data_IF_546526373921
#
_entry.id   IF_546526373921
#
_cell.length_a   1.000
_cell.length_b   1.000
_cell.length_c   1.000
_cell.angle_alpha   90.00
_cell.angle_beta   90.00
_cell.angle_gamma   90.00
#
_symmetry.space_group_name_H-M   'P 1'
#
loop_
_entity.id
_entity.type
_entity.pdbx_description
1 polymer ?
#
# COMPACT_ATOMS: atom_id res chain seq x y z
N UNK A 1 -24.62 -10.92 -19.68
CA UNK A 1 -25.44 -9.98 -19.07
C UNK A 1 -24.76 -9.71 -17.42
N UNK A 2 -24.34 -8.61 -16.66
CA UNK A 2 -23.92 -8.68 -15.91
C UNK A 2 -25.28 -8.08 -15.05
N UNK A 3 -25.19 -8.55 -14.01
CA UNK A 3 -26.15 -8.20 -12.58
C UNK A 3 -25.94 -6.99 -11.98
N UNK A 4 -26.59 -5.79 -11.82
CA UNK A 4 -26.38 -4.84 -11.34
C UNK A 4 -25.46 -4.64 -9.72
N UNK A 5 -25.97 -5.95 -9.28
CA UNK A 5 -24.99 -5.66 -8.13
C UNK A 5 -23.37 -6.57 -8.63
N UNK A 6 -23.20 -7.13 -9.89
CA UNK A 6 -21.70 -7.01 -10.58
C UNK A 6 -20.65 -5.68 -11.01
N UNK A 7 -22.04 -5.13 -11.41
CA UNK A 7 -21.91 -3.67 -12.01
C UNK A 7 -21.00 -2.78 -11.16
N UNK A 8 -21.79 -2.87 -10.17
CA UNK A 8 -21.40 -1.94 -8.88
C UNK A 8 -20.23 -2.56 -8.07
N UNK A 9 -19.78 -4.07 -8.00
CA UNK A 9 -18.57 -4.17 -7.52
C UNK A 9 -17.66 -4.19 -8.57
N UNK A 10 -17.44 -3.82 -9.60
CA UNK A 10 -16.91 -3.82 -10.85
C UNK A 10 -16.10 -2.34 -10.59
N UNK A 11 -17.46 -1.23 -10.78
CA UNK A 11 -17.05 0.10 -10.61
C UNK A 11 -16.32 0.64 -8.97
N UNK A 12 -16.69 -0.51 -8.16
CA UNK A 12 -15.74 -0.02 -6.76
C UNK A 12 -14.41 -0.75 -6.91
N UNK A 13 -14.35 -1.33 -7.59
CA UNK A 13 -12.71 -2.43 -7.65
C UNK A 13 -12.06 -0.86 -8.89
N UNK A 14 -12.46 -0.21 -9.52
CA UNK A 14 -11.71 0.57 -10.43
C UNK A 14 -11.57 1.80 -9.42
N UNK A 15 -12.01 2.63 -9.35
CA UNK A 15 -12.21 3.21 -7.77
C UNK A 15 -11.22 3.61 -6.76
N UNK A 16 -11.54 1.97 -6.08
CA UNK A 16 -10.22 1.76 -5.37
C UNK A 16 -9.01 1.62 -5.74
N UNK A 17 -8.73 1.54 -7.04
CA UNK A 17 -7.37 0.96 -7.94
C UNK A 17 -6.71 3.13 -8.46
N UNK A 18 -8.07 3.42 -8.87
CA UNK A 18 -7.51 4.74 -8.74
C UNK A 18 -7.34 5.22 -7.67
N UNK A 19 -8.25 5.27 -6.33
CA UNK A 19 -7.85 6.21 -5.03
C UNK A 19 -6.38 5.53 -4.35
N UNK A 20 -5.79 4.25 -4.58
CA UNK A 20 -4.92 3.80 -4.11
C UNK A 20 -3.67 4.11 -5.18
N UNK A 21 -3.80 4.09 -6.59
CA UNK A 21 -2.76 5.16 -7.19
C UNK A 21 -2.52 6.99 -6.60
N UNK A 22 -3.79 7.59 -6.86
CA UNK A 22 -3.62 8.74 -6.29
C UNK A 22 -2.99 8.65 -4.61
N UNK A 23 -3.23 7.89 -3.98
CA UNK A 23 -2.36 7.59 -2.71
C UNK A 23 -1.04 7.42 -2.85
N UNK A 24 -0.59 6.83 -3.73
CA UNK A 24 0.93 6.35 -4.00
C UNK A 24 1.49 7.58 -4.80
N UNK A 25 0.61 8.49 -5.65
CA UNK A 25 1.13 9.62 -6.33
C UNK A 25 1.64 11.04 -5.23
N UNK A 26 0.68 10.71 -3.97
CA UNK A 26 1.14 11.48 -2.64
C UNK A 26 2.53 11.20 -1.98
N UNK A 27 2.66 9.85 -2.03
CA UNK A 27 4.13 9.60 -1.87
C UNK A 27 5.50 9.79 -2.52
N UNK A 28 5.03 9.78 -3.77
CA UNK A 28 5.88 10.17 -4.93
C UNK A 28 6.56 11.72 -4.71
N UNK A 29 5.67 12.19 -4.74
CA UNK A 29 5.90 13.82 -4.83
C UNK A 29 6.41 14.51 -3.59
N UNK A 30 6.03 13.75 -2.34
CA UNK A 30 6.68 13.91 -1.42
C UNK A 30 7.91 13.96 -1.48
N UNK A 31 8.54 12.58 -1.81
CA UNK A 31 9.93 11.94 -1.61
C UNK A 31 11.01 12.97 -2.95
N UNK A 32 10.49 13.17 -3.98
CA UNK A 32 10.76 14.12 -5.06
C UNK A 32 10.98 15.18 -4.39
N UNK A 33 10.40 15.94 -3.65
CA UNK A 33 10.77 17.34 -3.36
C UNK A 33 11.18 17.33 -1.88
N UNK A 34 11.68 16.37 -1.44
CA UNK A 34 12.50 16.52 -0.10
C UNK A 34 13.89 16.98 -0.71
N UNK A 35 14.33 17.76 0.51
CA UNK A 35 15.70 17.97 0.38
C UNK A 35 16.53 16.50 0.43
N UNK A 36 17.81 16.50 -0.61
CA UNK A 36 19.05 15.42 -0.42
C UNK A 36 18.97 15.23 1.23
N UNK A 37 19.46 16.16 1.71
CA UNK A 37 20.14 15.94 3.67
C UNK A 37 18.50 15.65 4.77
N UNK A 38 17.62 15.75 3.81
CA UNK A 38 16.25 15.17 5.04
C UNK A 38 16.10 13.58 4.88
N UNK A 39 16.49 12.91 3.88
CA UNK A 39 16.17 11.61 4.02
C UNK A 39 16.52 11.10 5.02
N UNK A 40 17.96 11.18 5.54
CA UNK A 40 18.70 10.15 6.60
C UNK A 40 18.91 11.21 7.73
N UNK A 41 18.49 12.20 7.81
CA UNK A 41 18.60 13.15 8.66
C UNK A 41 17.50 12.51 10.26
N UNK A 42 18.11 12.87 12.15
CA UNK A 42 17.46 12.03 12.46
C UNK A 42 17.01 12.52 13.41
N UNK A 43 15.66 13.11 13.51
CA UNK A 43 14.93 13.64 14.34
C UNK A 43 15.32 13.81 16.03
N UNK A 44 15.00 14.98 16.28
CA UNK A 44 15.27 14.84 18.17
C UNK A 44 14.13 13.26 18.66
N UNK A 45 14.63 12.95 19.62
CA UNK A 45 13.82 11.45 20.23
C UNK A 45 13.49 10.57 19.39
N UNK A 46 12.87 9.49 19.81
CA UNK A 46 13.07 8.08 19.67
C UNK A 46 11.59 8.25 18.34
N UNK A 47 12.06 9.13 17.44
CA UNK A 47 11.09 8.69 15.88
C UNK A 47 11.88 8.32 14.72
N UNK A 48 11.50 7.52 13.52
CA UNK A 48 11.98 7.29 12.62
C UNK A 48 12.43 8.49 11.50
N UNK A 49 13.48 8.01 10.90
CA UNK A 49 14.15 9.08 9.79
C UNK A 49 13.19 9.01 8.64
N UNK A 50 12.75 9.66 7.89
CA UNK A 50 11.74 9.65 6.33
C UNK A 50 12.37 8.71 5.71
N UNK A 51 13.69 8.03 5.55
CA UNK A 51 13.95 6.81 4.82
C UNK A 51 13.45 5.69 5.87
N UNK A 52 12.79 5.44 6.91
CA UNK A 52 12.15 4.43 7.41
C UNK A 52 10.97 4.86 7.56
N UNK A 53 10.22 5.63 7.27
CA UNK A 53 8.52 5.71 7.29
C UNK A 53 8.65 5.45 5.82
N UNK A 54 9.41 5.39 5.12
CA UNK A 54 8.90 5.18 3.26
C UNK A 54 9.28 3.38 2.74
N UNK A 55 10.66 3.32 3.92
CA UNK A 55 10.96 2.04 3.69
C UNK A 55 9.63 1.51 4.56
N UNK A 56 9.12 1.82 5.65
CA UNK A 56 8.01 0.80 6.49
C UNK A 56 6.82 0.75 5.21
N UNK A 57 6.19 1.62 4.91
CA UNK A 57 4.98 1.54 3.98
C UNK A 57 5.56 0.88 3.17
N UNK A 58 6.58 0.86 1.85
CA UNK A 58 6.82 -0.26 1.67
C UNK A 58 6.46 -1.52 1.62
N UNK A 59 7.38 -1.71 3.01
CA UNK A 59 7.30 -3.08 3.59
C UNK A 59 6.17 -3.93 3.69
N UNK A 60 5.07 -3.11 4.41
CA UNK A 60 3.98 -3.20 5.25
C UNK A 60 2.93 -3.84 3.97
N UNK A 61 3.01 -2.81 2.57
CA UNK A 61 2.13 -3.36 1.40
C UNK A 61 2.59 -4.53 0.80
N UNK A 62 4.27 -4.71 0.61
CA UNK A 62 4.34 -6.36 0.73
C UNK A 62 4.12 -7.08 1.39
N UNK A 63 4.00 -7.24 2.94
CA UNK A 63 3.53 -7.66 3.74
C UNK A 63 1.57 -8.54 3.30
N UNK A 64 1.28 -6.91 3.06
CA UNK A 64 -0.48 -7.12 2.96
C UNK A 64 -0.72 -7.92 1.91
N UNK A 65 0.43 -7.73 0.59
CA UNK A 65 0.10 -9.10 -0.57
C UNK A 65 0.55 -10.05 0.00
N UNK A 66 1.69 -10.55 0.44
CA UNK A 66 1.93 -11.82 0.76
C UNK A 66 1.02 -12.24 1.29
N UNK A 67 -0.12 -11.74 2.53
CA UNK A 67 -0.84 -12.42 3.26
C UNK A 67 -2.09 -12.38 2.81
N UNK A 68 -2.56 -11.57 2.30
CA UNK A 68 -3.57 -11.64 1.54
C UNK A 68 -4.03 -12.25 0.42
N UNK A 69 -3.05 -12.08 -0.90
CA UNK A 69 -3.37 -12.32 -2.06
C UNK A 69 -1.69 -12.95 -2.28
N UNK A 70 -1.55 -14.28 -1.83
CA UNK A 70 -0.45 -14.99 -2.15
C UNK A 70 -0.36 -15.41 -3.40
N UNK A 71 -0.90 -14.86 -4.54
CA UNK A 71 -1.03 -15.58 -5.81
C UNK A 71 0.21 -14.76 -6.54
N UNK A 72 -0.24 -13.25 -6.34
CA UNK A 72 0.42 -12.37 -6.45
C UNK A 72 2.13 -12.15 -6.06
N UNK A 73 3.13 -11.91 -7.30
CA UNK A 73 3.91 -11.68 -6.92
C UNK A 73 4.46 -10.54 -5.75
N UNK A 74 4.82 -10.80 -4.95
CA UNK A 74 5.45 -9.75 -3.37
C UNK A 74 6.55 -8.95 -3.95
N UNK A 75 6.68 -7.88 -3.91
CA UNK A 75 8.14 -7.05 -4.05
C UNK A 75 8.78 -7.02 -2.89
N UNK A 76 10.68 -7.32 -3.27
CA UNK A 76 10.95 -7.31 -2.41
C UNK A 76 11.25 -6.22 -1.36
N UNK A 77 11.62 -6.78 0.25
CA UNK A 77 11.53 -5.50 0.81
C UNK A 77 12.79 -4.55 0.57
N UNK A 78 12.72 -3.20 1.68
CA UNK A 78 13.62 -2.65 1.48
C UNK A 78 14.39 -2.33 2.59
N UNK A 79 15.58 -1.82 3.07
CA UNK A 79 16.02 -1.79 4.05
C UNK A 79 16.71 -0.38 3.89
N UNK A 80 15.96 0.20 5.47
CA UNK A 80 16.02 1.65 5.27
C UNK A 80 17.44 2.47 5.22
N UNK A 81 18.27 1.58 6.00
CA UNK A 81 19.93 1.95 6.20
C UNK A 81 20.58 2.00 4.58
N UNK A 82 19.90 1.41 3.79
CA UNK A 82 20.92 1.46 2.49
C UNK A 82 19.92 2.10 1.10
N UNK A 83 18.80 2.29 1.54
CA UNK A 83 17.58 3.01 0.26
C UNK A 83 17.93 4.21 0.61
N UNK A 84 17.79 4.79 -1.14
CA UNK A 84 18.01 5.88 -1.30
C UNK A 84 16.55 6.37 -1.93
N UNK A 85 16.56 7.93 -1.86
CA UNK A 85 14.98 8.18 -1.99
C UNK A 85 14.37 7.71 -4.02
N UNK A 86 15.34 7.41 -4.62
CA UNK A 86 15.10 6.95 -6.12
C UNK A 86 14.91 5.34 -6.12
N UNK A 87 15.30 4.75 -5.31
CA UNK A 87 15.15 3.39 -4.57
C UNK A 87 13.52 2.88 -4.34
N UNK A 88 13.51 4.21 -2.63
CA UNK A 88 12.05 4.03 -1.99
C UNK A 88 10.85 4.34 -3.31
N UNK A 89 11.19 5.27 -3.80
CA UNK A 89 10.37 5.62 -5.10
C UNK A 89 9.79 4.66 -6.00
N UNK A 90 11.09 4.06 -6.58
CA UNK A 90 10.56 2.78 -7.44
C UNK A 90 9.77 1.71 -6.60
N UNK A 91 10.24 1.23 -5.47
CA UNK A 91 9.84 0.18 -4.16
C UNK A 91 8.42 0.44 -4.53
N UNK A 92 8.04 1.49 -4.09
CA UNK A 92 6.70 2.24 -3.58
C UNK A 92 5.62 2.46 -4.93
N UNK A 93 6.26 2.54 -6.22
CA UNK A 93 5.61 2.45 -7.29
C UNK A 93 5.17 0.90 -8.03
N UNK A 94 6.34 -0.27 -7.19
CA UNK A 94 6.15 -1.53 -7.89
C UNK A 94 5.08 -1.98 -6.61
N UNK A 95 4.96 -1.61 -5.37
CA UNK A 95 4.52 -2.26 -4.22
C UNK A 95 3.07 -2.06 -4.46
N UNK A 96 2.73 -0.34 -4.50
CA UNK A 96 1.64 -0.23 -5.17
C UNK A 96 0.79 -0.83 -6.33
N UNK A 97 1.29 -0.89 -7.49
CA UNK A 97 0.79 -1.95 -8.56
C UNK A 97 0.12 -3.24 -7.97
N UNK A 98 0.80 -3.73 -7.04
CA UNK A 98 0.88 -5.48 -6.12
C UNK A 98 -0.34 -4.52 -5.93
N UNK A 99 -0.46 -3.87 -4.52
CA UNK A 99 -1.53 -3.48 -4.31
C UNK A 99 -3.39 -3.34 -4.63
N UNK A 100 -2.64 -2.28 -5.75
CA UNK A 100 -3.95 -2.04 -6.78
C UNK A 100 -4.33 -3.66 -7.25
N UNK A 101 -3.56 -4.42 -8.11
CA UNK A 101 -3.68 -5.48 -8.61
C UNK A 101 -4.92 -6.42 -7.45
N UNK A 102 -4.09 -6.34 -6.20
CA UNK A 102 -5.40 -7.03 -4.63
C UNK A 102 -6.31 -6.51 -4.75
N UNK A 103 -6.76 -5.02 -4.33
CA UNK A 103 -7.54 -4.20 -4.76
C UNK A 103 -8.99 -4.94 -5.77
N UNK A 104 -8.18 -4.44 -6.99
CA UNK A 104 -9.19 -5.27 -8.12
C UNK A 104 -9.90 -6.56 -7.88
N UNK A 105 -8.86 -7.34 -7.53
CA UNK A 105 -9.46 -9.01 -6.88
C UNK A 105 -10.56 -8.84 -5.59
N UNK A 106 -10.08 -8.16 -4.99
CA UNK A 106 -11.04 -7.83 -3.80
C UNK A 106 -12.14 -7.49 -4.02
N UNK A 107 -12.41 -6.56 -4.54
CA UNK A 107 -13.44 -5.49 -4.92
C UNK A 107 -14.44 -5.48 -6.28
N UNK A 108 -12.92 -6.22 -6.85
CA UNK A 108 -14.29 -6.59 -8.56
C UNK A 108 -14.77 -8.02 -8.94
N UNK A 109 -14.81 -8.34 -10.20
CA UNK A 109 -16.03 -9.61 -10.47
C UNK A 109 -15.14 -10.75 -10.28
N UNK A 110 -14.10 -10.63 -9.63
CA UNK A 110 -12.90 -12.07 -9.18
C UNK A 110 -13.56 -12.31 -7.69
N UNK A 111 -14.66 -12.16 -7.66
CA UNK A 111 -14.77 -12.03 -5.97
C UNK A 111 -14.56 -13.94 -5.59
N UNK A 112 -14.28 -14.57 -4.51
CA UNK A 112 -13.66 -15.68 -4.16
C UNK A 112 -11.90 -16.09 -4.50
N UNK A 113 -11.16 -14.88 -4.72
CA UNK A 113 -9.70 -15.57 -4.59
C UNK A 113 -9.33 -15.05 -3.68
N UNK A 114 -9.57 -13.62 -2.86
CA UNK A 114 -9.58 -13.01 -1.80
C UNK A 114 -10.80 -12.89 -1.18
N UNK A 115 -10.63 -14.18 0.19
CA UNK A 115 -11.62 -14.08 1.27
C UNK A 115 -11.58 -12.94 2.40
N UNK A 116 -10.13 -12.56 2.41
CA UNK A 116 -10.28 -11.93 3.93
C UNK A 116 -9.18 -10.99 3.55
N UNK A 117 -8.90 -9.76 4.39
CA UNK A 117 -7.51 -8.79 4.28
C UNK A 117 -7.04 -9.25 5.22
N UNK A 118 -5.89 -9.75 5.72
CA UNK A 118 -4.57 -10.19 6.38
C UNK A 118 -3.21 -9.02 6.70
N UNK A 119 -4.01 -8.26 7.20
CA UNK A 119 -2.70 -7.03 7.51
C UNK A 119 -1.90 -7.50 8.85
N UNK A 120 -1.87 -8.52 9.18
CA UNK A 120 -0.91 -8.77 10.30
C UNK A 120 -1.00 -10.32 10.19
N UNK A 121 -0.12 -11.42 10.29
CA UNK A 121 0.23 -12.73 10.92
C UNK A 121 -0.49 -13.49 12.14
N UNK A 122 -0.34 -12.13 12.88
CA UNK A 122 -0.98 -12.60 14.01
C UNK A 122 -2.65 -11.74 14.29
N UNK A 123 -2.36 -10.65 13.45
CA UNK A 123 -4.06 -10.07 13.82
C UNK A 123 -5.67 -10.78 13.24
N UNK A 124 -6.83 -10.96 14.20
CA UNK A 124 -7.66 -11.13 12.76
C UNK A 124 -7.55 -10.46 12.12
N UNK A 125 -8.23 -11.44 10.89
CA UNK A 125 -8.12 -11.18 9.21
C UNK A 125 -9.48 -10.20 9.53
N UNK A 126 -9.56 -8.86 8.40
CA UNK A 126 -10.74 -8.22 8.72
C UNK A 126 -11.63 -8.64 7.13
N UNK A 127 -13.02 -8.27 7.26
CA UNK A 127 -12.98 -8.49 5.65
C UNK A 127 -13.08 -7.57 4.48
N UNK A 128 -12.97 -7.93 3.31
CA UNK A 128 -12.77 -7.32 1.69
C UNK A 128 -13.52 -6.95 2.06
N UNK A 129 -13.44 -5.51 1.20
CA UNK A 129 -14.35 -4.11 0.75
C UNK A 129 -13.88 -3.05 1.39
N UNK A 130 -14.70 -1.89 1.53
CA UNK A 130 -14.03 -0.50 1.95
C UNK A 130 -13.46 -0.57 3.02
N UNK A 131 -13.72 -1.38 4.09
CA UNK A 131 -12.95 -1.45 5.49
C UNK A 131 -11.35 -1.67 5.41
N UNK A 132 -11.36 -2.66 4.13
CA UNK A 132 -9.52 -2.74 3.72
C UNK A 132 -9.16 -1.66 3.09
N UNK A 133 -10.00 -1.41 2.46
CA UNK A 133 -9.44 0.50 1.21
C UNK A 133 -9.35 1.23 2.67
N UNK A 134 -10.03 1.48 3.95
CA UNK A 134 -10.23 2.51 4.52
C UNK A 134 -8.67 2.31 5.32
N UNK A 135 -8.36 0.85 5.43
CA UNK A 135 -7.23 0.85 6.66
C UNK A 135 -5.84 0.94 5.77
N UNK A 136 -6.22 0.66 4.61
CA UNK A 136 -4.90 1.04 4.24
C UNK A 136 -3.94 2.39 3.88
N UNK A 137 -5.34 3.05 3.22
CA UNK A 137 -5.19 4.24 3.08
C UNK A 137 -4.39 5.29 4.56
N UNK A 138 -5.76 4.48 5.62
CA UNK A 138 -5.57 5.55 6.58
C UNK A 138 -4.29 5.03 7.04
N UNK A 139 -3.46 3.65 7.42
CA UNK A 139 -2.08 3.39 7.72
C UNK A 139 -1.20 4.42 6.93
N UNK A 140 -1.25 4.65 5.53
CA UNK A 140 -0.49 5.26 5.18
C UNK A 140 -0.39 7.16 4.97
N UNK A 141 -1.64 7.56 5.12
CA UNK A 141 -1.62 8.82 6.22
C UNK A 141 -1.09 8.68 7.02
N UNK A 142 -1.44 8.18 8.26
CA UNK A 142 -1.01 8.26 9.53
C UNK A 142 0.67 8.50 9.27
N UNK A 143 1.15 7.71 8.31
CA UNK A 143 2.82 7.55 7.94
C UNK A 143 3.09 8.81 7.42
N UNK A 144 2.74 9.66 6.45
CA UNK A 144 3.08 10.81 5.76
C UNK A 144 2.93 12.00 6.72
N UNK A 145 1.80 12.01 8.00
CA UNK A 145 1.76 12.51 9.30
C UNK A 145 2.89 12.61 9.70
N UNK A 146 3.64 12.18 9.86
CA UNK A 146 4.90 11.84 10.67
C UNK A 146 6.38 12.40 9.85
#
# INVERSE_FOLDING_TARGET
MTTPLQKVHTQLGGAAVQIFAANDRMNQILIEHLEPAAWRAKPPGKVRTIAAIFTHMHNVRAKWVRLTASHLKVPPQLNHTHCTPEQARAGLAESAARCEEMLAEALGDRAGRIEKFRRDGWAPPWPVGPEMLCYMLSHEAHHRGQ
#
